data_IF_801859746575
#
_entry.id   IF_801859746575
#
_cell.length_a   1.000
_cell.length_b   1.000
_cell.length_c   1.000
_cell.angle_alpha   90.00
_cell.angle_beta   90.00
_cell.angle_gamma   90.00
#
_symmetry.space_group_name_H-M   'P 1'
#
loop_
_entity.id
_entity.type
_entity.pdbx_description
1 polymer ?
#
# COMPACT_ATOMS: atom_id res chain seq x y z
N UNK A 1 17.08 -1.66 34.60
CA UNK A 1 15.96 -1.87 35.00
C UNK A 1 14.64 -1.53 33.39
N UNK A 2 14.90 -0.35 33.26
CA UNK A 2 14.39 0.38 31.56
C UNK A 2 14.00 -0.71 30.90
N UNK A 3 15.10 -1.24 30.12
CA UNK A 3 14.74 -2.64 29.23
C UNK A 3 14.20 -3.77 29.55
N UNK A 4 14.14 -4.30 30.68
CA UNK A 4 12.85 -5.14 31.61
C UNK A 4 11.67 -4.80 31.24
N UNK A 5 11.39 -3.89 31.85
CA UNK A 5 9.83 -3.68 31.88
C UNK A 5 9.70 -3.71 30.43
N UNK A 6 10.38 -3.29 28.85
CA UNK A 6 9.90 -3.38 27.43
C UNK A 6 10.23 -5.35 26.82
N UNK A 7 10.51 -6.11 27.77
CA UNK A 7 10.89 -7.38 27.72
C UNK A 7 9.24 -8.27 27.94
N UNK A 8 8.46 -7.55 27.50
CA UNK A 8 6.99 -8.22 27.80
C UNK A 8 5.98 -8.54 26.24
N UNK A 9 5.07 -9.17 26.33
CA UNK A 9 4.42 -9.34 24.86
C UNK A 9 2.97 -8.64 25.06
N UNK A 10 2.41 -8.20 25.63
CA UNK A 10 1.28 -7.24 26.10
C UNK A 10 1.56 -5.78 26.36
N UNK A 11 0.52 -5.17 25.61
CA UNK A 11 0.29 -4.13 26.48
C UNK A 11 0.06 -3.45 27.24
N UNK A 12 -1.15 -4.41 28.40
CA UNK A 12 -0.85 -4.44 29.79
C UNK A 12 -0.07 -4.43 30.00
N UNK A 13 1.04 -5.59 29.83
CA UNK A 13 1.99 -5.74 31.04
C UNK A 13 3.15 -5.14 30.63
N UNK A 14 3.07 -4.24 29.87
CA UNK A 14 3.76 -3.17 29.97
C UNK A 14 3.65 -1.70 30.70
N UNK A 15 2.44 -1.77 30.60
CA UNK A 15 1.57 -0.91 31.12
C UNK A 15 1.72 -0.98 32.63
N UNK A 16 1.61 -2.04 33.14
CA UNK A 16 2.04 -2.69 34.83
C UNK A 16 3.43 -2.51 35.34
N UNK A 17 4.30 -3.11 33.93
CA UNK A 17 5.46 -2.88 34.40
C UNK A 17 6.30 -1.35 34.89
N UNK A 18 5.81 -0.42 33.84
CA UNK A 18 6.05 0.87 34.17
C UNK A 18 5.86 1.62 35.10
N UNK A 19 4.41 1.45 35.19
CA UNK A 19 3.78 2.01 36.71
C UNK A 19 4.51 1.48 38.09
N UNK A 20 4.86 -0.10 37.77
CA UNK A 20 5.64 -0.28 38.92
C UNK A 20 6.61 0.36 39.17
N UNK A 21 7.79 0.54 37.96
CA UNK A 21 8.90 1.13 37.99
C UNK A 21 8.58 2.63 38.57
N UNK A 22 7.36 3.50 38.07
CA UNK A 22 7.56 4.81 38.53
C UNK A 22 7.37 4.81 40.02
N UNK A 23 6.65 3.91 40.29
CA UNK A 23 6.69 3.73 41.95
C UNK A 23 7.68 3.61 42.80
N UNK A 24 8.39 2.48 42.06
CA UNK A 24 9.21 2.17 42.87
C UNK A 24 10.99 3.10 42.64
N UNK A 25 10.66 4.18 41.70
CA UNK A 25 11.78 5.24 41.39
C UNK A 25 11.52 6.47 41.51
N UNK A 26 9.90 6.94 42.41
CA UNK A 26 9.41 8.02 41.82
C UNK A 26 9.42 9.08 41.23
N UNK A 27 9.73 8.48 40.13
CA UNK A 27 9.88 9.15 38.73
C UNK A 27 8.48 9.37 37.66
N UNK A 28 7.74 10.68 37.45
CA UNK A 28 6.90 10.19 36.42
C UNK A 28 6.80 9.62 35.25
N UNK A 29 5.74 8.83 35.06
CA UNK A 29 5.70 8.13 33.65
C UNK A 29 6.21 8.69 32.56
N UNK A 30 5.91 9.73 32.19
CA UNK A 30 6.60 11.15 31.25
C UNK A 30 7.95 10.62 31.31
N UNK A 31 8.83 10.99 31.99
CA UNK A 31 10.32 10.86 32.40
C UNK A 31 10.68 9.64 31.87
N UNK A 32 9.90 8.64 32.23
CA UNK A 32 10.49 7.42 31.95
C UNK A 32 10.01 6.87 30.46
N UNK A 33 9.02 7.32 29.73
CA UNK A 33 8.91 6.91 28.22
C UNK A 33 9.69 8.19 27.74
N UNK A 34 10.71 9.28 28.18
CA UNK A 34 11.43 10.18 27.38
C UNK A 34 12.50 8.98 27.54
N UNK A 35 12.75 9.02 28.31
CA UNK A 35 14.21 8.45 28.58
C UNK A 35 14.13 6.81 27.16
N UNK A 36 13.16 5.99 27.70
CA UNK A 36 13.14 5.09 26.84
C UNK A 36 12.80 5.31 25.23
N UNK A 37 12.61 6.24 24.95
CA UNK A 37 12.98 7.46 23.35
C UNK A 37 14.20 7.70 23.05
N UNK A 38 14.59 7.98 24.33
CA UNK A 38 16.49 8.06 23.70
C UNK A 38 17.26 6.75 24.10
N UNK A 39 16.58 5.48 24.21
CA UNK A 39 17.45 4.39 24.40
C UNK A 39 17.00 3.37 23.17
N UNK A 40 16.01 3.71 22.31
CA UNK A 40 15.03 3.28 21.25
C UNK A 40 14.25 2.21 21.61
N UNK A 41 14.12 2.39 23.03
CA UNK A 41 12.90 1.20 23.14
C UNK A 41 11.19 1.42 23.10
N UNK A 42 11.16 0.71 21.98
CA UNK A 42 9.41 1.26 21.71
C UNK A 42 8.75 -0.01 21.65
N UNK A 43 7.60 -0.04 22.41
CA UNK A 43 6.89 -1.27 22.82
C UNK A 43 5.78 -1.29 20.99
N UNK A 44 6.26 -2.14 20.26
CA UNK A 44 5.84 -2.33 19.16
C UNK A 44 5.58 -3.84 19.23
N UNK A 45 4.03 -4.69 19.02
CA UNK A 45 3.50 -5.86 18.55
C UNK A 45 3.28 -5.72 17.81
N UNK A 46 4.42 -5.77 16.18
CA UNK A 46 4.18 -6.05 15.21
C UNK A 46 4.11 -7.55 14.75
N UNK A 47 2.53 -7.94 14.34
CA UNK A 47 2.01 -9.30 14.04
C UNK A 47 2.81 -9.63 12.25
N UNK A 48 3.55 -10.77 12.29
CA UNK A 48 4.28 -10.97 11.48
C UNK A 48 3.35 -11.23 10.31
N UNK A 49 3.70 -10.93 9.07
CA UNK A 49 3.12 -11.65 8.15
C UNK A 49 3.22 -12.97 7.30
N UNK A 50 2.03 -13.75 7.23
CA UNK A 50 2.16 -15.42 7.48
C UNK A 50 2.16 -15.21 5.99
N UNK A 51 2.62 -16.37 5.40
CA UNK A 51 2.95 -17.05 3.87
C UNK A 51 1.58 -16.85 3.09
N UNK A 52 0.16 -17.14 4.21
CA UNK A 52 -1.14 -17.29 3.44
C UNK A 52 -1.38 -15.69 3.34
N UNK A 53 -0.96 -15.30 4.50
CA UNK A 53 -1.28 -13.94 4.34
C UNK A 53 -1.14 -13.06 2.72
N UNK A 54 0.19 -13.22 2.56
CA UNK A 54 1.22 -12.73 1.52
C UNK A 54 0.60 -13.50 0.33
N UNK A 55 0.47 -14.73 0.37
CA UNK A 55 0.24 -15.28 -1.50
C UNK A 55 -1.35 -14.97 -1.51
N UNK A 56 -2.52 -14.92 -0.32
CA UNK A 56 -3.90 -14.01 -0.54
C UNK A 56 -4.22 -12.47 -0.75
N UNK A 57 -3.10 -11.93 -0.26
CA UNK A 57 -2.63 -10.52 -0.84
C UNK A 57 -2.14 -10.13 -2.43
N UNK A 58 -1.52 -11.60 -2.48
CA UNK A 58 -1.06 -11.58 -4.14
C UNK A 58 -1.86 -11.92 -5.11
N UNK A 59 -2.86 -13.26 -4.76
CA UNK A 59 -4.04 -13.51 -5.52
C UNK A 59 -4.80 -12.38 -5.57
N UNK A 60 -5.45 -11.57 -4.49
CA UNK A 60 -6.40 -10.61 -4.34
C UNK A 60 -6.20 -9.39 -5.24
N UNK A 61 -4.72 -9.11 -5.41
CA UNK A 61 -3.80 -7.66 -5.60
C UNK A 61 -5.23 -7.36 -7.47
N UNK A 62 -5.77 -6.39 -7.26
CA UNK A 62 -6.71 -5.91 -8.72
C UNK A 62 -7.80 -6.31 -8.69
N UNK A 63 -8.64 -7.15 -7.90
CA UNK A 63 -9.46 -8.10 -7.65
C UNK A 63 -10.38 -7.50 -6.57
N UNK A 64 -10.03 -7.38 -5.26
CA UNK A 64 -10.16 -6.92 -4.27
C UNK A 64 -10.05 -5.69 -3.83
N UNK A 65 -11.12 -4.60 -3.16
CA UNK A 65 -10.77 -3.52 -2.29
C UNK A 65 -9.53 -3.81 -1.40
N UNK A 66 -8.44 -3.11 -0.94
CA UNK A 66 -8.09 -2.76 0.18
C UNK A 66 -8.44 -3.25 1.59
N UNK A 67 -9.66 -2.46 1.49
CA UNK A 67 -10.75 -2.29 2.72
C UNK A 67 -10.97 -4.01 2.70
N UNK A 68 -11.62 -4.57 2.00
CA UNK A 68 -11.96 -5.58 2.55
C UNK A 68 -10.58 -6.95 1.80
N UNK A 69 -9.25 -6.79 1.81
CA UNK A 69 -8.82 -7.57 2.11
C UNK A 69 -8.17 -7.52 3.83
N UNK A 70 -8.20 -5.83 4.06
CA UNK A 70 -8.14 -6.13 5.52
C UNK A 70 -8.77 -6.42 6.07
N UNK A 71 -10.24 -6.24 6.32
CA UNK A 71 -11.69 -7.02 6.70
C UNK A 71 -11.18 -8.37 6.83
N UNK A 72 -10.72 -9.18 5.91
CA UNK A 72 -10.64 -10.70 5.52
C UNK A 72 -9.41 -11.45 6.42
N UNK A 73 -8.46 -10.19 6.69
CA UNK A 73 -7.17 -10.59 6.87
C UNK A 73 -6.83 -10.27 8.65
N UNK A 74 -8.09 -9.53 9.33
CA UNK A 74 -8.09 -8.71 10.39
C UNK A 74 -7.21 -7.83 10.80
N UNK A 75 -6.70 -7.37 9.78
CA UNK A 75 -5.62 -6.22 9.82
C UNK A 75 -6.07 -4.57 9.51
N UNK A 76 -5.20 -4.17 9.67
CA UNK A 76 -5.41 -2.30 9.37
C UNK A 76 -5.44 -2.32 8.15
N UNK A 77 -6.26 -1.57 7.47
CA UNK A 77 -6.08 -0.40 6.15
C UNK A 77 -4.46 -0.10 5.98
N UNK A 78 -4.07 0.50 6.72
CA UNK A 78 -2.54 0.77 6.54
C UNK A 78 -1.49 -0.32 6.46
N UNK A 79 -1.60 -1.56 7.33
CA UNK A 79 -0.88 -2.88 7.21
C UNK A 79 -0.69 -3.28 5.73
N UNK A 80 -1.78 -3.43 5.42
CA UNK A 80 -2.28 -4.27 3.97
C UNK A 80 -1.28 -3.33 3.10
N UNK A 81 -1.53 -1.57 2.91
CA UNK A 81 -1.00 -1.12 2.04
C UNK A 81 0.51 -1.08 2.43
N UNK A 82 0.82 -0.69 3.53
CA UNK A 82 2.64 -0.95 3.22
C UNK A 82 3.13 -2.41 3.33
N UNK A 83 2.62 -3.40 3.50
CA UNK A 83 2.58 -4.91 3.15
C UNK A 83 2.74 -5.14 1.31
N UNK A 84 1.81 -4.47 1.06
CA UNK A 84 1.72 -4.45 -0.42
C UNK A 84 2.57 -3.46 -1.54
N UNK A 85 2.89 -2.39 -0.93
CA UNK A 85 4.20 -1.59 -1.09
C UNK A 85 5.51 -2.44 -0.66
N UNK A 86 5.87 -3.06 0.01
CA UNK A 86 6.78 -3.92 0.51
C UNK A 86 6.94 -5.06 -0.83
N UNK A 87 5.52 -5.25 -1.30
CA UNK A 87 5.57 -6.60 -2.31
C UNK A 87 6.01 -5.78 -3.32
N UNK A 88 6.21 -4.88 -3.35
CA UNK A 88 6.04 -4.05 -4.91
C UNK A 88 5.59 -4.07 -5.92
N UNK A 89 3.97 -4.08 -5.11
CA UNK A 89 2.56 -3.55 -5.69
C UNK A 89 2.36 -1.91 -5.41
N UNK A 90 2.49 -1.14 -6.42
CA UNK A 90 1.84 0.23 -6.75
C UNK A 90 0.76 0.64 -5.89
N UNK A 91 0.51 1.54 -4.69
CA UNK A 91 -0.57 1.81 -4.38
C UNK A 91 -2.16 2.04 -5.12
N UNK A 92 -1.99 1.91 -6.18
CA UNK A 92 -2.72 2.27 -7.23
C UNK A 92 -3.48 1.47 -7.82
N UNK A 93 -2.93 -0.17 -7.62
CA UNK A 93 -3.41 -1.38 -8.39
C UNK A 93 -4.44 -1.89 -7.11
N UNK A 94 -4.34 -1.55 -5.94
CA UNK A 94 -5.46 -1.79 -4.82
C UNK A 94 -6.55 -1.73 -4.39
N UNK A 95 -6.83 -0.15 -5.18
CA UNK A 95 -8.56 0.50 -5.12
C UNK A 95 -8.64 0.56 -6.64
N UNK A 96 -7.84 0.72 -7.44
CA UNK A 96 -8.24 0.55 -8.74
C UNK A 96 -8.83 2.24 -8.90
N UNK A 97 -8.77 2.52 -10.65
CA UNK A 97 -9.27 3.82 -11.12
C UNK A 97 -10.48 4.53 -10.81
N UNK A 98 -10.56 5.39 -10.55
CA UNK A 98 -12.12 5.98 -10.48
C UNK A 98 -12.04 6.57 -12.09
N UNK A 99 -13.32 7.10 -12.47
CA UNK A 99 -13.82 7.83 -13.85
C UNK A 99 -12.73 9.05 -13.80
N UNK A 100 -12.00 9.68 -13.00
CA UNK A 100 -11.92 10.85 -12.79
C UNK A 100 -10.01 10.34 -13.26
N UNK A 101 -9.86 9.72 -12.49
CA UNK A 101 -8.36 8.72 -12.55
C UNK A 101 -8.09 8.86 -13.84
N UNK A 102 -9.11 7.75 -14.63
CA UNK A 102 -8.69 7.38 -15.94
C UNK A 102 -9.15 8.81 -17.31
N UNK A 103 -9.62 10.07 -16.69
CA UNK A 103 -9.81 11.05 -17.35
C UNK A 103 -8.36 11.89 -17.41
N UNK A 104 -8.31 12.09 -16.15
CA UNK A 104 -6.75 12.69 -16.04
C UNK A 104 -5.64 11.76 -16.58
N UNK A 105 -5.65 10.46 -16.29
CA UNK A 105 -4.58 10.05 -16.94
C UNK A 105 -4.29 9.78 -18.61
N UNK A 106 -5.68 9.46 -19.01
CA UNK A 106 -5.33 9.49 -20.74
C UNK A 106 -6.08 11.03 -21.08
N UNK A 107 -5.63 12.06 -20.11
CA UNK A 107 -6.05 13.52 -20.73
C UNK A 107 -6.92 13.50 -21.89
N UNK A 108 -8.49 13.04 -21.42
CA UNK A 108 -9.48 12.90 -21.90
C UNK A 108 -10.55 13.63 -20.88
N UNK A 109 -11.83 13.89 -21.64
CA UNK A 109 -12.83 14.64 -20.62
C UNK A 109 -13.54 13.36 -20.13
N UNK A 110 -13.62 13.37 -18.26
CA UNK A 110 -14.84 13.03 -17.82
C UNK A 110 -16.11 12.04 -18.36
N UNK A 111 -16.79 13.07 -19.55
CA UNK A 111 -18.05 12.58 -20.29
C UNK A 111 -17.31 11.57 -21.66
N UNK A 112 -16.32 11.49 -21.85
CA UNK A 112 -15.61 10.96 -22.69
C UNK A 112 -15.67 9.28 -22.04
N UNK A 113 -15.05 9.45 -20.86
CA UNK A 113 -15.01 7.88 -20.04
C UNK A 113 -16.20 7.33 -19.60
N UNK A 114 -17.22 8.17 -19.29
CA UNK A 114 -18.48 7.82 -19.39
C UNK A 114 -19.43 7.23 -20.57
N UNK A 115 -18.52 7.88 -21.80
CA UNK A 115 -18.79 7.20 -23.38
C UNK A 115 -18.63 5.94 -23.35
N UNK A 116 -17.18 5.69 -23.08
CA UNK A 116 -16.64 4.34 -23.20
C UNK A 116 -17.72 3.63 -22.44
N UNK A 117 -17.59 3.54 -21.10
CA UNK A 117 -18.80 2.51 -20.36
C UNK A 117 -20.34 2.58 -20.92
N UNK A 118 -20.46 3.39 -21.43
CA UNK A 118 -22.25 3.54 -21.91
C UNK A 118 -21.86 2.22 -23.05
N UNK A 119 -20.69 2.43 -24.18
CA UNK A 119 -20.21 1.29 -25.16
C UNK A 119 -19.30 0.74 -24.41
N UNK A 120 -19.60 0.10 -23.09
CA UNK A 120 -19.13 -1.67 -22.87
C UNK A 120 -17.52 -1.94 -23.75
N UNK A 121 -16.72 -0.31 -23.55
CA UNK A 121 -15.59 -0.64 -24.33
C UNK A 121 -14.48 -0.65 -23.04
N UNK A 122 -15.02 -0.11 -21.43
CA UNK A 122 -14.41 0.22 -20.43
C UNK A 122 -15.16 -0.31 -19.21
N UNK A 123 -15.15 -1.68 -18.88
CA UNK A 123 -15.88 -1.53 -17.82
C UNK A 123 -15.43 -1.49 -16.48
N UNK A 124 -16.65 -1.17 -15.45
CA UNK A 124 -16.24 -1.36 -14.45
C UNK A 124 -16.42 -2.90 -13.16
N UNK A 125 -15.56 -2.73 -12.15
CA UNK A 125 -16.34 -3.61 -11.51
C UNK A 125 -17.00 -3.22 -10.82
N UNK A 126 -17.74 -4.17 -10.12
CA UNK A 126 -19.26 -3.85 -9.02
C UNK A 126 -18.89 -2.42 -8.05
N UNK A 127 -17.94 -2.76 -7.44
CA UNK A 127 -17.67 -1.33 -6.56
C UNK A 127 -17.47 0.02 -7.58
N UNK A 128 -17.40 0.12 -8.19
CA UNK A 128 -17.68 1.32 -9.23
C UNK A 128 -16.35 2.02 -9.98
N UNK A 129 -15.26 1.18 -9.39
CA UNK A 129 -13.64 1.44 -10.56
C UNK A 129 -13.16 0.28 -11.23
N UNK A 130 -11.86 0.90 -12.03
CA UNK A 130 -11.32 0.17 -13.12
C UNK A 130 -10.34 -0.31 -12.12
N UNK A 131 -10.11 -1.56 -12.72
CA UNK A 131 -8.71 -2.49 -12.40
C UNK A 131 -7.63 -1.94 -13.58
N UNK A 132 -6.58 -2.43 -13.10
CA UNK A 132 -5.56 -2.64 -14.02
C UNK A 132 -5.57 -3.07 -15.56
N UNK A 133 -6.02 -4.61 -14.77
CA UNK A 133 -6.72 -5.27 -16.12
C UNK A 133 -7.95 -4.95 -17.20
N UNK A 134 -8.55 -4.18 -16.73
CA UNK A 134 -9.52 -3.60 -17.83
C UNK A 134 -9.19 -2.14 -18.43
N UNK A 135 -8.26 -1.79 -17.46
CA UNK A 135 -7.57 -0.58 -18.35
C UNK A 135 -6.68 -1.22 -19.42
N UNK A 136 -5.80 -2.09 -19.08
CA UNK A 136 -4.89 -2.56 -19.99
C UNK A 136 -5.90 -3.47 -21.17
N UNK A 137 -6.65 -4.03 -21.25
CA UNK A 137 -7.50 -4.39 -21.96
C UNK A 137 -8.10 -3.52 -23.11
N UNK A 138 -8.54 -2.15 -22.71
CA UNK A 138 -8.98 -0.93 -23.40
C UNK A 138 -7.89 -0.37 -24.27
N UNK A 139 -6.97 -0.24 -23.23
CA UNK A 139 -6.00 0.32 -23.73
C UNK A 139 -5.11 -0.48 -25.43
N UNK A 140 -5.25 -1.79 -24.98
CA UNK A 140 -4.72 -2.49 -26.25
C UNK A 140 -5.95 -2.78 -27.19
N UNK A 141 -7.40 -3.38 -27.24
CA UNK A 141 -8.27 -3.33 -27.56
C UNK A 141 -8.80 -1.98 -28.56
N UNK A 142 -8.57 -0.42 -27.59
CA UNK A 142 -9.26 0.31 -28.43
C UNK A 142 -8.08 1.43 -28.26
N UNK A 143 -6.99 1.09 -28.87
CA UNK A 143 -5.67 2.04 -29.35
C UNK A 143 -6.22 3.78 -30.03
N UNK A 144 -7.58 3.65 -31.01
CA UNK A 144 -7.53 4.79 -31.26
C UNK A 144 -8.76 6.01 -30.95
N UNK A 145 -8.95 5.26 -29.63
CA UNK A 145 -10.32 6.29 -28.65
C UNK A 145 -9.42 7.26 -27.49
N UNK A 146 -8.15 7.34 -27.58
CA UNK A 146 -6.79 8.47 -27.06
C UNK A 146 -6.04 8.18 -27.87
N UNK A 147 -5.29 9.97 -27.19
CA UNK A 147 -4.10 10.33 -27.92
C UNK A 147 -2.46 10.12 -26.75
N UNK A 148 -1.69 8.87 -27.32
CA UNK A 148 -0.72 8.90 -26.72
C UNK A 148 -0.14 10.17 -26.41
N UNK A 149 0.22 11.05 -26.68
CA UNK A 149 0.59 12.35 -26.28
C UNK A 149 -0.02 12.98 -25.45
N UNK A 150 -1.35 12.95 -24.91
CA UNK A 150 -1.92 13.52 -24.23
C UNK A 150 -2.26 12.06 -22.67
N UNK A 151 -1.29 10.98 -22.97
CA UNK A 151 -1.58 10.24 -21.87
C UNK A 151 -0.36 10.52 -20.57
N UNK A 152 -0.70 10.05 -19.80
CA UNK A 152 0.51 10.23 -18.56
C UNK A 152 1.24 9.19 -18.86
N UNK A 153 2.28 9.70 -19.50
CA UNK A 153 3.77 8.45 -20.14
C UNK A 153 4.11 7.83 -19.19
N UNK A 154 4.59 8.07 -17.63
CA UNK A 154 4.70 7.22 -16.79
C UNK A 154 4.05 6.14 -16.19
N UNK A 155 2.61 6.56 -15.72
CA UNK A 155 1.85 5.60 -15.24
C UNK A 155 1.31 4.85 -16.97
N UNK A 156 1.48 4.91 -18.55
CA UNK A 156 1.31 4.31 -19.31
C UNK A 156 2.50 3.30 -19.29
N UNK A 157 3.56 3.43 -18.95
CA UNK A 157 4.64 2.78 -18.94
C UNK A 157 4.84 1.72 -18.08
N UNK A 158 4.23 2.14 -16.86
CA UNK A 158 4.09 1.21 -15.69
C UNK A 158 2.85 -0.08 -16.09
N UNK A 159 1.91 0.59 -16.47
CA UNK A 159 1.04 -0.03 -17.03
C UNK A 159 1.30 -1.00 -17.89
N UNK A 160 1.92 -0.84 -18.76
CA UNK A 160 2.07 -1.89 -20.38
C UNK A 160 3.00 -2.18 -20.08
N UNK A 161 4.34 -1.96 -19.34
CA UNK A 161 5.40 -3.08 -19.50
C UNK A 161 5.67 -3.81 -17.56
N UNK A 162 4.59 -3.49 -17.24
CA UNK A 162 4.84 -3.83 -15.62
C UNK A 162 6.11 -2.97 -15.33
N UNK A 163 6.13 -2.09 -14.15
CA UNK A 163 7.41 -1.71 -13.54
C UNK A 163 7.94 -2.52 -12.83
N UNK A 164 8.40 -3.67 -13.10
CA UNK A 164 9.27 -4.30 -11.97
C UNK A 164 10.70 -3.18 -12.00
N UNK A 165 10.47 -2.83 -11.05
CA UNK A 165 11.97 -2.11 -10.64
C UNK A 165 12.89 -3.02 -10.22
N UNK A 166 13.53 -3.76 -11.29
CA UNK A 166 14.72 -5.14 -11.08
C UNK A 166 15.61 -3.71 -11.26
N UNK A 167 16.44 -4.34 -9.88
CA UNK A 167 17.54 -3.15 -9.84
C UNK A 167 18.42 -3.31 -11.30
N UNK A 168 18.12 -1.62 -12.31
CA UNK A 168 19.62 -1.75 -13.16
C UNK A 168 19.92 0.00 -12.90
N UNK A 169 20.28 0.91 -11.87
CA UNK A 169 21.41 1.80 -11.95
C UNK A 169 22.37 1.10 -10.97
N UNK A 170 23.11 0.50 -10.41
CA UNK A 170 24.14 0.30 -9.51
C UNK A 170 25.12 -0.51 -10.05
N UNK A 171 26.01 0.20 -11.12
CA UNK A 171 27.27 -0.24 -12.08
C UNK A 171 27.35 0.96 -13.11
N UNK A 172 28.15 2.26 -12.18
CA UNK A 172 29.64 2.82 -12.48
C UNK A 172 30.18 3.12 -11.31
N UNK A 173 30.91 2.25 -10.72
CA UNK A 173 32.36 1.77 -11.40
C UNK A 173 33.29 2.84 -11.02
N UNK A 174 33.00 3.18 -9.91
CA UNK A 174 34.26 4.38 -9.34
C UNK A 174 35.73 2.97 -9.28
N UNK A 175 36.59 3.27 -10.71
CA UNK A 175 37.68 2.27 -11.26
C UNK A 175 38.38 3.03 -12.09
N UNK A 176 38.95 4.11 -11.74
CA UNK A 176 40.69 4.05 -12.22
C UNK A 176 40.84 5.73 -11.93
#
# INVERSE_FOLDING_TARGET
MLRQCYAVKRRAELVKSITAMAARTGFGRSLIYARARGLGLTFINKRKWTTEEVAYLDESRGCVPVRRMAKRLGRSVDSVLIQLARMGVSGRVVDGYTVRDIAELLGVGWATVQGWERRGLLKRLPHGRYDDDAVLKFLKLHPHEYDLRRVDQTWFKGLVFGYQVQHVFDDRGDAA
#
